data_IF_004437206016
#
_entry.id   IF_004437206016
#
_cell.length_a   1.000
_cell.length_b   1.000
_cell.length_c   1.000
_cell.angle_alpha   90.00
_cell.angle_beta   90.00
_cell.angle_gamma   90.00
#
_symmetry.space_group_name_H-M   'P 1'
#
loop_
_entity.id
_entity.type
_entity.pdbx_description
1 polymer ?
#
# COMPACT_ATOMS: atom_id res chain seq x y z
N UNK A 1 15.64 -13.35 13.25
CA UNK A 1 15.34 -13.00 11.88
C UNK A 1 14.50 -13.49 11.03
N UNK A 2 14.67 -14.01 10.38
CA UNK A 2 13.89 -15.59 9.51
C UNK A 2 12.36 -15.42 10.27
N UNK A 3 12.45 -15.88 11.44
CA UNK A 3 11.54 -16.13 12.14
C UNK A 3 10.65 -15.05 12.94
N UNK A 4 11.24 -13.59 12.77
CA UNK A 4 10.31 -12.18 12.89
C UNK A 4 9.88 -12.13 11.60
N UNK A 5 10.31 -12.42 10.66
CA UNK A 5 9.42 -11.82 9.14
C UNK A 5 8.48 -12.77 8.93
N UNK A 6 8.50 -14.30 9.02
CA UNK A 6 7.69 -15.09 9.27
C UNK A 6 6.46 -15.25 10.00
N UNK A 7 6.73 -14.67 11.37
CA UNK A 7 5.75 -14.17 12.16
C UNK A 7 4.89 -12.42 11.97
N UNK A 8 6.03 -11.93 11.16
CA UNK A 8 4.89 -10.57 10.39
C UNK A 8 4.30 -11.19 9.37
N UNK A 9 4.95 -11.83 8.49
CA UNK A 9 4.01 -12.47 7.50
C UNK A 9 2.64 -13.24 7.56
N UNK A 10 2.35 -14.20 8.71
CA UNK A 10 1.62 -15.09 9.50
C UNK A 10 0.61 -13.56 10.16
N UNK A 11 0.69 -12.54 10.61
CA UNK A 11 0.01 -11.91 11.02
C UNK A 11 -0.54 -11.05 10.31
N UNK A 12 -0.04 -10.79 9.38
CA UNK A 12 -1.14 -10.11 8.00
C UNK A 12 -1.29 -10.72 7.09
N UNK A 13 -1.47 -11.90 7.29
CA UNK A 13 -1.66 -13.13 6.14
C UNK A 13 -3.21 -12.97 5.28
N UNK A 14 -4.09 -12.08 5.82
CA UNK A 14 -5.53 -11.50 5.49
C UNK A 14 -5.16 -10.69 4.55
N UNK A 15 -4.71 -9.32 4.70
CA UNK A 15 -4.04 -7.99 4.08
C UNK A 15 -3.05 -8.53 2.99
N UNK A 16 -2.20 -9.63 3.07
CA UNK A 16 -1.57 -10.02 1.92
C UNK A 16 -2.24 -10.96 1.04
N UNK A 17 -3.05 -11.50 1.73
CA UNK A 17 -4.05 -12.39 0.66
C UNK A 17 -5.34 -11.39 -0.27
N UNK A 18 -5.50 -10.42 0.49
CA UNK A 18 -6.09 -9.16 -0.38
C UNK A 18 -5.45 -8.66 -1.43
N UNK A 19 -4.16 -8.43 -0.94
CA UNK A 19 -3.25 -7.96 -1.97
C UNK A 19 -2.65 -8.75 -3.55
N UNK A 20 -2.96 -9.86 -2.95
CA UNK A 20 -3.18 -11.04 -4.18
C UNK A 20 -3.88 -10.93 -5.24
N UNK A 21 -5.02 -10.88 -5.19
CA UNK A 21 -6.00 -10.82 -5.86
C UNK A 21 -6.78 -9.43 -6.39
N UNK A 22 -5.89 -8.83 -6.28
CA UNK A 22 -5.43 -7.53 -6.68
C UNK A 22 -5.18 -7.59 -8.36
N UNK A 23 -5.66 -6.98 -8.80
CA UNK A 23 -5.15 -7.18 -10.43
C UNK A 23 -3.92 -6.33 -10.74
N UNK A 24 -3.28 -6.36 -12.25
CA UNK A 24 -2.18 -5.54 -12.59
C UNK A 24 -2.64 -4.05 -12.47
N UNK A 25 -3.52 -3.79 -13.22
CA UNK A 25 -4.16 -1.96 -12.93
C UNK A 25 -4.00 -1.51 -11.58
N UNK A 26 -4.86 -2.32 -10.72
CA UNK A 26 -5.08 -2.36 -9.33
C UNK A 26 -3.99 -2.04 -8.16
N UNK A 27 -2.98 -2.62 -8.49
CA UNK A 27 -1.77 -2.77 -8.00
C UNK A 27 -0.85 -1.37 -8.83
N UNK A 28 -0.87 -1.13 -9.76
CA UNK A 28 0.01 -0.26 -10.33
C UNK A 28 -0.58 1.18 -9.76
N UNK A 29 -1.83 1.51 -9.48
CA UNK A 29 -3.05 2.29 -9.17
C UNK A 29 -2.36 2.34 -7.71
N UNK A 30 -2.28 1.58 -7.00
CA UNK A 30 -2.19 1.25 -5.52
C UNK A 30 -0.45 1.55 -5.33
N UNK A 31 0.56 1.32 -5.88
CA UNK A 31 1.96 1.86 -6.15
C UNK A 31 1.96 3.07 -6.35
N UNK A 32 1.00 3.94 -7.58
CA UNK A 32 1.53 5.27 -7.27
C UNK A 32 0.77 6.13 -6.59
N UNK A 33 -0.45 5.96 -5.45
CA UNK A 33 -1.09 6.46 -4.47
C UNK A 33 0.02 7.01 -3.03
N UNK A 34 0.55 5.37 -3.09
CA UNK A 34 2.21 5.43 -1.97
C UNK A 34 3.20 6.05 -2.38
N UNK A 35 3.60 5.86 -3.77
CA UNK A 35 4.83 6.70 -4.22
C UNK A 35 4.35 7.96 -3.81
N UNK A 36 2.92 8.96 -4.17
CA UNK A 36 2.76 10.44 -3.48
C UNK A 36 2.84 10.55 -2.39
N UNK A 37 2.69 9.47 -1.48
CA UNK A 37 2.23 9.88 0.11
C UNK A 37 3.54 9.98 0.74
N UNK A 38 4.58 8.61 -0.03
CA UNK A 38 5.73 8.65 0.47
C UNK A 38 6.97 9.62 0.17
N UNK A 39 6.22 11.12 -1.27
CA UNK A 39 6.41 12.32 -1.42
C UNK A 39 6.13 13.03 -0.30
N UNK A 40 5.30 12.82 0.56
CA UNK A 40 4.67 13.92 1.47
C UNK A 40 3.51 14.48 0.72
N UNK A 41 3.34 14.35 -0.28
CA UNK A 41 1.60 14.42 -0.61
C UNK A 41 0.31 14.15 0.11
N UNK A 42 -0.85 14.86 0.48
CA UNK A 42 -2.19 14.67 0.92
C UNK A 42 -2.94 13.10 0.09
N UNK A 43 -3.20 12.49 0.83
CA UNK A 43 -4.11 11.68 0.08
C UNK A 43 -4.78 12.12 -0.98
N UNK A 44 -5.94 13.21 -1.23
CA UNK A 44 -6.30 13.65 -1.91
C UNK A 44 -5.25 13.92 -3.55
N UNK A 45 -4.48 14.55 -3.36
CA UNK A 45 -3.63 14.72 -4.55
C UNK A 45 -2.52 13.59 -4.50
N UNK A 46 -2.39 12.70 -3.55
CA UNK A 46 -2.12 11.27 -4.33
C UNK A 46 -2.94 10.38 -5.02
N UNK A 47 -4.38 10.62 -4.74
CA UNK A 47 -5.58 9.88 -5.56
C UNK A 47 -5.46 10.70 -6.87
N UNK A 48 -5.41 11.93 -6.46
CA UNK A 48 -5.63 12.74 -8.30
C UNK A 48 -4.60 12.31 -8.93
N UNK A 49 -3.45 12.46 -8.63
CA UNK A 49 -1.93 11.70 -10.00
C UNK A 49 -2.27 10.53 -9.73
N UNK A 50 -2.45 9.83 -9.16
CA UNK A 50 -2.75 8.24 -9.29
C UNK A 50 -3.92 8.21 -10.45
N UNK A 51 -4.91 8.53 -10.23
CA UNK A 51 -6.09 8.35 -11.56
C UNK A 51 -6.06 9.38 -12.35
N UNK A 52 -4.81 10.42 -12.58
CA UNK A 52 -4.66 10.79 -14.09
C UNK A 52 -3.68 10.06 -14.53
N UNK A 53 -2.94 9.33 -13.95
CA UNK A 53 -2.21 8.10 -14.31
C UNK A 53 -3.00 6.65 -14.73
N UNK A 54 -3.67 6.15 -13.98
CA UNK A 54 -4.78 5.37 -13.88
C UNK A 54 -6.62 5.24 -13.96
N UNK A 55 -6.66 6.14 -14.95
CA UNK A 55 -7.93 6.18 -15.07
C UNK A 55 -9.46 5.48 -14.91
N UNK A 56 -8.89 4.03 -15.30
CA UNK A 56 -10.23 3.05 -15.45
C UNK A 56 -10.04 2.39 -13.70
N UNK A 57 -8.96 2.64 -12.64
CA UNK A 57 -8.44 2.29 -11.30
C UNK A 57 -8.82 3.65 -10.35
N UNK A 58 -8.91 4.68 -11.16
CA UNK A 58 -9.63 5.85 -9.68
C UNK A 58 -10.68 5.86 -9.36
N UNK A 59 -10.23 5.61 -7.94
CA UNK A 59 -11.27 5.65 -6.49
C UNK A 59 -12.29 6.84 -7.04
N UNK A 60 -13.20 6.46 -6.81
CA UNK A 60 -14.52 8.15 -6.15
C UNK A 60 -14.17 7.88 -4.92
N UNK A 61 -13.85 9.07 -4.51
CA UNK A 61 -14.22 9.63 -3.10
C UNK A 61 -15.16 10.80 -2.50
N UNK A 62 -15.76 10.98 -1.31
CA UNK A 62 -16.50 12.05 -0.94
C UNK A 62 -15.56 12.30 0.96
N UNK A 63 -16.34 13.17 1.51
CA UNK A 63 -15.60 13.62 2.52
C UNK A 63 -15.98 12.15 4.11
N UNK A 64 -16.70 11.75 3.61
CA UNK A 64 -16.77 9.90 4.41
C UNK A 64 -16.06 9.09 4.47
N UNK A 65 -15.78 8.85 2.79
CA UNK A 65 -14.94 7.93 2.54
C UNK A 65 -13.75 7.95 2.38
N UNK A 66 -12.83 9.24 2.18
CA UNK A 66 -11.45 9.78 2.61
C UNK A 66 -10.53 9.53 3.41
N UNK A 67 -11.56 9.30 4.55
CA UNK A 67 -10.70 8.82 5.78
C UNK A 67 -10.64 7.61 5.88
N UNK A 68 -11.26 6.54 5.28
CA UNK A 68 -11.27 5.30 5.24
C UNK A 68 -9.95 4.75 4.07
N UNK A 69 -10.10 5.44 2.83
CA UNK A 69 -8.91 5.33 2.09
C UNK A 69 -7.24 5.49 2.40
N UNK A 70 -7.75 6.69 3.31
CA UNK A 70 -6.07 7.25 3.80
C UNK A 70 -5.95 6.13 4.77
N UNK A 71 -6.70 6.04 5.74
CA UNK A 71 -6.19 4.79 6.60
C UNK A 71 -5.41 3.52 5.88
N UNK A 72 -6.50 2.84 4.47
CA UNK A 72 -6.16 1.86 4.02
C UNK A 72 -4.51 1.93 3.24
N UNK A 73 -4.62 2.97 2.65
CA UNK A 73 -3.09 3.44 2.09
C UNK A 73 -2.12 4.04 2.98
N UNK A 74 -2.04 4.27 4.10
CA UNK A 74 -1.10 4.73 5.07
C UNK A 74 -1.06 2.86 5.67
N UNK A 75 -1.46 1.88 5.87
CA UNK A 75 -1.14 0.89 6.39
C UNK A 75 -0.82 0.05 5.35
N UNK A 76 -1.52 0.14 4.03
CA UNK A 76 -0.53 -0.53 3.03
C UNK A 76 1.15 -0.14 2.92
N UNK A 77 1.04 1.10 3.37
CA UNK A 77 2.50 2.03 3.12
C UNK A 77 3.74 1.54 3.85
N UNK A 78 2.95 1.36 4.83
CA UNK A 78 3.48 0.99 6.54
C UNK A 78 3.65 -0.64 6.50
N UNK A 79 2.97 -1.54 6.10
CA UNK A 79 3.35 -2.71 5.50
C UNK A 79 4.20 -3.33 4.72
N UNK A 80 4.44 -2.30 3.39
CA UNK A 80 5.50 -2.61 2.22
C UNK A 80 6.84 -2.21 3.10
N UNK A 81 6.62 -0.70 3.88
CA UNK A 81 8.14 -0.57 4.85
C UNK A 81 8.61 -1.68 5.89
N UNK A 82 7.83 -2.17 6.63
CA UNK A 82 8.19 -3.11 7.40
C UNK A 82 8.75 -4.45 6.71
N UNK A 83 7.80 -4.70 5.27
CA UNK A 83 8.61 -6.33 4.72
C UNK A 83 9.72 -6.47 4.40
N UNK A 84 10.12 -4.70 3.80
CA UNK A 84 11.34 -4.55 3.13
C UNK A 84 12.20 -4.21 3.96
N UNK A 85 12.26 -3.57 5.37
CA UNK A 85 13.16 -3.64 6.55
C UNK A 85 13.45 -5.35 6.42
N UNK A 86 12.41 -6.07 7.70
CA UNK A 86 12.91 -7.35 7.54
C UNK A 86 13.45 -8.05 6.60
N UNK A 87 12.89 -7.71 5.14
CA UNK A 87 13.98 -8.95 4.06
C UNK A 87 15.17 -8.58 3.98
N UNK A 88 15.44 -7.02 4.05
CA UNK A 88 16.95 -6.78 4.25
C UNK A 88 17.81 -7.15 5.53
N UNK A 89 16.81 -7.51 6.55
CA UNK A 89 18.09 -7.78 7.32
C UNK A 89 18.12 -9.03 7.27
N UNK A 90 16.90 -9.77 7.16
CA UNK A 90 16.78 -11.60 6.33
C UNK A 90 17.95 -11.91 5.91
N UNK A 91 18.52 -10.95 4.81
CA UNK A 91 19.43 -11.28 3.49
C UNK A 91 20.88 -10.99 3.90
N UNK A 92 21.13 -9.94 5.25
CA UNK A 92 22.43 -9.93 5.82
C UNK A 92 23.34 -10.70 6.47
N UNK A 93 22.94 -11.84 6.98
CA UNK A 93 23.27 -13.11 7.29
C UNK A 93 23.25 -14.06 6.59
#
# INVERSE_FOLDING_TARGET
MKELLEAYVESTAEFSAMLKERTAGETAYDHAVVAGLKSGLSITKALELAGEQYPDEALQWDENSIVEIKDHYEYLMNHEDILSKLKRLASER
#
